data_IF_973930849310
#
_entry.id   IF_973930849310
#
_cell.length_a   1.000
_cell.length_b   1.000
_cell.length_c   1.000
_cell.angle_alpha   90.00
_cell.angle_beta   90.00
_cell.angle_gamma   90.00
#
_symmetry.space_group_name_H-M   'P 1'
#
loop_
_entity.id
_entity.type
_entity.pdbx_description
1 polymer ?
#
# COMPACT_ATOMS: atom_id res chain seq x y z
N UNK A 1 -17.41 6.47 -8.96
CA UNK A 1 -17.74 5.62 -8.99
C UNK A 1 -16.81 4.73 -9.75
N UNK A 2 -16.94 3.63 -9.23
CA UNK A 2 -15.63 2.79 -10.00
C UNK A 2 -15.27 1.89 -11.19
N UNK A 3 -16.73 2.16 -11.85
CA UNK A 3 -16.73 1.85 -13.21
C UNK A 3 -15.32 1.86 -14.17
N UNK A 4 -14.74 2.94 -14.34
CA UNK A 4 -13.23 3.24 -14.87
C UNK A 4 -12.49 2.62 -14.64
N UNK A 5 -12.16 1.96 -13.56
CA UNK A 5 -11.68 1.06 -12.70
C UNK A 5 -11.82 -1.04 -13.10
N UNK A 6 -12.61 -0.84 -13.72
CA UNK A 6 -12.83 -2.05 -14.00
C UNK A 6 -13.56 -2.10 -15.70
N UNK A 7 -12.32 -1.34 -16.52
CA UNK A 7 -12.43 -1.68 -17.80
C UNK A 7 -10.83 -2.85 -18.38
N UNK A 8 -11.05 -3.60 -19.15
CA UNK A 8 -9.42 -3.89 -19.85
C UNK A 8 -9.55 -3.62 -20.76
N UNK A 9 -9.74 -2.27 -20.95
CA UNK A 9 -9.31 -1.50 -22.13
C UNK A 9 -8.37 -0.37 -21.92
N UNK A 10 -7.15 -1.53 -21.33
CA UNK A 10 -6.21 -0.46 -21.15
C UNK A 10 -5.17 0.57 -22.19
N UNK A 11 -5.54 0.29 -23.53
CA UNK A 11 -4.82 1.01 -24.37
C UNK A 11 -5.23 2.26 -24.65
N UNK A 12 -6.33 2.57 -24.45
CA UNK A 12 -6.80 3.75 -24.31
C UNK A 12 -6.51 4.81 -23.41
N UNK A 13 -6.43 4.18 -22.35
CA UNK A 13 -5.80 4.83 -21.05
C UNK A 13 -4.33 5.52 -20.83
N UNK A 14 -4.42 6.61 -20.22
CA UNK A 14 -3.04 7.48 -19.89
C UNK A 14 -2.68 6.74 -18.45
N UNK A 15 -1.06 7.54 -18.61
CA UNK A 15 -0.60 6.33 -16.87
C UNK A 15 -1.17 6.93 -16.27
N UNK A 16 -1.87 8.29 -15.85
CA UNK A 16 -2.40 8.53 -14.73
C UNK A 16 -3.28 7.78 -14.12
N UNK A 17 -4.00 7.82 -15.45
CA UNK A 17 -5.12 6.90 -15.40
C UNK A 17 -5.01 5.05 -14.84
N UNK A 18 -3.67 4.47 -15.70
CA UNK A 18 -3.47 3.29 -15.20
C UNK A 18 -3.11 3.42 -13.83
N UNK A 19 -2.10 4.63 -13.77
CA UNK A 19 -1.42 4.54 -11.76
C UNK A 19 -2.85 4.57 -10.82
N UNK A 20 -3.78 4.98 -11.28
CA UNK A 20 -5.03 4.77 -10.51
C UNK A 20 -6.02 3.70 -10.23
N UNK A 21 -5.39 2.97 -11.32
CA UNK A 21 -6.56 1.40 -11.50
C UNK A 21 -5.36 0.71 -10.99
N UNK A 22 -4.16 0.65 -10.72
CA UNK A 22 -3.27 -0.24 -10.08
C UNK A 22 -3.34 -0.13 -8.83
N UNK A 23 -3.70 1.49 -8.13
CA UNK A 23 -3.83 1.27 -6.80
C UNK A 23 -5.21 1.18 -6.16
N UNK A 24 -5.43 0.95 -7.15
CA UNK A 24 -7.08 0.73 -7.03
C UNK A 24 -7.39 -0.50 -6.51
N UNK A 25 -6.75 -1.63 -7.38
CA UNK A 25 -6.74 -3.09 -7.44
C UNK A 25 -5.75 -3.58 -6.35
N UNK A 26 -4.90 -3.04 -6.16
CA UNK A 26 -4.38 -3.39 -4.95
C UNK A 26 -4.58 -3.13 -3.80
N UNK A 27 -5.34 -2.22 -3.53
CA UNK A 27 -6.19 -2.18 -2.21
C UNK A 27 -7.20 -3.08 -1.91
N UNK A 28 -8.25 -3.44 -3.34
CA UNK A 28 -8.97 -4.61 -3.49
C UNK A 28 -8.84 -5.74 -2.84
N UNK A 29 -7.51 -6.47 -3.50
CA UNK A 29 -6.26 -7.63 -3.48
C UNK A 29 -6.01 -7.81 -1.99
N UNK A 30 -5.81 -6.35 -1.39
CA UNK A 30 -5.17 -6.67 0.60
C UNK A 30 -6.65 -6.63 0.91
N UNK A 31 -7.63 -6.24 0.67
CA UNK A 31 -8.73 -6.15 1.44
C UNK A 31 -9.42 -7.44 1.00
N UNK A 32 -9.28 -7.87 -0.33
CA UNK A 32 -9.82 -9.50 -0.13
C UNK A 32 -9.15 -10.71 0.29
N UNK A 33 -8.19 -10.23 0.86
CA UNK A 33 -6.97 -11.22 1.35
C UNK A 33 -6.33 -10.65 2.77
N UNK A 34 -7.37 -9.95 3.67
CA UNK A 34 -7.50 -9.46 4.81
C UNK A 34 -8.18 -10.38 5.57
N UNK A 35 -7.50 -10.61 7.43
CA UNK A 35 -8.55 -11.00 8.30
C UNK A 35 -9.48 -10.31 8.76
N UNK A 36 -10.62 -11.09 8.70
CA UNK A 36 -11.52 -10.35 9.37
C UNK A 36 -12.03 -11.65 10.54
N UNK A 37 -13.39 -10.17 11.08
CA UNK A 37 -13.85 -10.88 12.43
C UNK A 37 -15.88 -11.38 12.01
N UNK A 38 -16.04 -11.81 12.86
CA UNK A 38 -17.30 -12.33 12.28
C UNK A 38 -18.39 -11.23 11.92
N UNK A 39 -18.25 -9.71 12.47
CA UNK A 39 -18.86 -8.26 12.08
C UNK A 39 -18.65 -8.23 10.14
N UNK A 40 -17.75 -8.64 9.94
CA UNK A 40 -16.75 -8.57 8.47
C UNK A 40 -15.98 -7.31 8.49
N UNK A 41 -15.41 -7.32 9.71
CA UNK A 41 -14.38 -5.95 10.32
C UNK A 41 -13.16 -6.75 9.13
N UNK A 42 -12.12 -5.12 9.04
CA UNK A 42 -10.96 -5.90 8.68
C UNK A 42 -10.18 -5.46 10.18
N UNK A 43 -8.81 -6.11 10.13
CA UNK A 43 -7.86 -6.49 10.90
C UNK A 43 -6.87 -5.57 10.48
N UNK A 44 -6.49 -4.30 11.93
CA UNK A 44 -5.57 -3.40 11.31
C UNK A 44 -4.03 -4.15 12.58
N UNK A 45 -3.10 -4.28 11.75
CA UNK A 45 -1.77 -5.06 12.49
C UNK A 45 -1.35 -3.87 12.96
N UNK A 46 -1.34 -2.74 13.18
CA UNK A 46 -0.70 -1.47 13.61
C UNK A 46 -1.63 -1.03 14.79
N UNK A 47 -2.98 -1.49 14.78
CA UNK A 47 -3.81 -0.88 16.19
C UNK A 47 -4.29 -2.03 16.95
N UNK A 48 -3.82 -3.38 16.30
CA UNK A 48 -4.47 -4.92 17.07
C UNK A 48 -5.98 -4.56 16.82
N UNK A 49 -6.55 -4.15 15.97
CA UNK A 49 -8.29 -3.94 16.33
C UNK A 49 -8.51 -4.09 15.01
N UNK A 50 -9.76 -4.76 15.37
CA UNK A 50 -11.10 -4.67 13.56
C UNK A 50 -11.47 -3.85 13.33
N UNK A 51 -11.12 -2.99 12.15
CA UNK A 51 -12.11 -1.74 11.50
C UNK A 51 -13.12 -2.14 10.46
N UNK A 52 -14.20 -1.10 10.62
CA UNK A 52 -14.86 -1.29 8.59
C UNK A 52 -13.92 -1.06 7.77
N UNK A 53 -14.51 -1.54 6.66
CA UNK A 53 -13.33 -1.52 5.70
C UNK A 53 -13.43 -0.26 5.25
N UNK A 54 -14.44 0.79 4.97
CA UNK A 54 -14.04 2.10 4.44
C UNK A 54 -12.58 2.50 5.66
N UNK A 55 -12.32 2.44 6.82
CA UNK A 55 -11.78 2.92 7.84
C UNK A 55 -9.91 2.43 7.42
N UNK A 56 -10.07 1.20 6.04
CA UNK A 56 -8.70 0.87 6.27
C UNK A 56 -8.08 1.58 4.89
N UNK A 57 -6.95 1.72 4.65
CA UNK A 57 -6.37 1.79 3.44
C UNK A 57 -4.80 0.98 3.16
N UNK A 58 -4.80 1.21 2.15
CA UNK A 58 -3.33 0.71 1.54
C UNK A 58 -2.31 1.75 1.46
N UNK A 59 -1.16 1.41 2.90
CA UNK A 59 -0.09 2.20 3.33
C UNK A 59 1.27 1.90 2.97
N UNK A 60 1.85 2.69 2.19
CA UNK A 60 3.18 2.44 1.64
C UNK A 60 4.31 3.13 3.01
N UNK A 61 4.80 1.97 3.49
CA UNK A 61 6.25 2.57 4.12
C UNK A 61 7.26 3.31 3.83
N UNK A 62 7.70 2.99 2.69
CA UNK A 62 8.67 3.94 1.94
C UNK A 62 7.55 4.37 0.74
N UNK A 63 7.80 6.11 0.69
CA UNK A 63 6.57 6.65 0.02
C UNK A 63 6.15 6.16 -1.19
N UNK A 64 5.25 6.20 -1.50
CA UNK A 64 4.75 5.73 -2.57
C UNK A 64 4.68 6.45 -3.67
N UNK A 65 5.35 7.24 -3.61
CA UNK A 65 6.25 8.23 -5.10
C UNK A 65 7.74 7.58 -4.90
N UNK A 66 8.04 6.48 -4.71
CA UNK A 66 8.98 5.81 -4.88
C UNK A 66 8.69 4.42 -5.77
N UNK A 67 8.53 5.04 -7.18
CA UNK A 67 8.14 3.93 -8.05
C UNK A 67 8.55 2.37 -7.87
N UNK A 68 9.98 2.00 -7.01
CA UNK A 68 10.50 0.86 -7.39
C UNK A 68 10.30 0.17 -6.52
N UNK A 69 9.30 0.73 -5.43
CA UNK A 69 8.90 0.01 -4.15
C UNK A 69 7.37 0.62 -4.06
N UNK A 70 6.81 1.18 -4.83
CA UNK A 70 5.25 1.54 -4.81
C UNK A 70 4.62 0.35 -4.69
N UNK A 71 4.72 -0.65 -5.41
CA UNK A 71 3.54 -1.79 -5.35
C UNK A 71 4.37 -3.42 -4.69
N UNK A 72 5.57 -2.76 -3.88
CA UNK A 72 6.28 -3.94 -3.76
C UNK A 72 5.38 -4.54 -2.64
N UNK A 73 4.95 -5.87 -2.42
CA UNK A 73 4.42 -6.75 -1.07
C UNK A 73 4.77 -6.30 0.63
N UNK A 74 5.68 -6.24 0.16
CA UNK A 74 6.34 -5.90 1.69
C UNK A 74 6.40 -4.44 2.12
N UNK A 75 6.23 -3.52 0.65
CA UNK A 75 5.99 -1.95 1.25
C UNK A 75 4.35 -1.56 1.52
N UNK A 76 3.61 -2.01 1.11
CA UNK A 76 2.51 -1.60 0.77
C UNK A 76 1.58 -2.92 2.20
N UNK A 77 0.68 -2.42 2.86
CA UNK A 77 0.06 -2.75 4.39
C UNK A 77 -1.32 -2.15 4.17
N UNK A 78 -2.32 -3.03 4.73
CA UNK A 78 -3.80 -2.85 4.64
C UNK A 78 -3.50 -2.01 6.35
N UNK A 79 -4.05 -0.91 7.05
CA UNK A 79 -3.71 -0.30 8.03
C UNK A 79 -4.96 0.68 8.04
N UNK A 80 -5.35 0.90 9.43
CA UNK A 80 -6.53 1.96 9.22
C UNK A 80 -6.35 3.34 8.90
N UNK A 81 -6.78 4.22 8.50
CA UNK A 81 -6.61 5.61 7.98
C UNK A 81 -6.26 6.49 9.15
N UNK A 82 -6.94 5.68 10.55
CA UNK A 82 -6.03 6.41 11.65
C UNK A 82 -4.22 6.55 11.77
N UNK A 83 -4.17 5.13 11.60
CA UNK A 83 -2.71 4.82 11.91
C UNK A 83 -1.75 5.50 10.56
N UNK A 84 -2.69 5.41 9.46
CA UNK A 84 -1.74 5.91 8.38
C UNK A 84 -1.51 7.43 8.09
N UNK A 85 -2.58 8.09 9.24
CA UNK A 85 -2.54 9.51 9.11
C UNK A 85 -1.51 10.27 9.94
N UNK A 86 -0.79 10.91 9.06
CA UNK A 86 0.76 11.95 9.34
C UNK A 86 0.20 13.29 9.89
N UNK A 87 0.44 13.05 11.07
CA UNK A 87 0.38 14.03 12.35
C UNK A 87 1.48 15.33 11.95
N UNK A 88 1.29 16.19 11.77
CA UNK A 88 3.02 16.95 11.51
C UNK A 88 3.15 17.61 13.39
N UNK A 89 2.53 17.83 14.29
CA UNK A 89 2.57 17.92 15.41
C UNK A 89 3.22 16.30 16.29
N UNK A 90 3.77 15.42 15.32
CA UNK A 90 4.12 14.32 15.63
C UNK A 90 5.99 14.54 15.07
N UNK A 91 5.79 14.76 14.44
CA UNK A 91 7.00 15.14 13.84
C UNK A 91 8.02 16.11 14.58
N UNK A 92 9.29 15.08 15.49
CA UNK A 92 10.29 16.01 15.47
C UNK A 92 11.56 15.94 14.56
N UNK A 93 11.98 17.00 14.34
CA UNK A 93 13.30 17.32 13.92
C UNK A 93 13.87 16.45 13.07
N UNK A 94 13.62 16.11 11.63
CA UNK A 94 14.72 14.79 11.09
C UNK A 94 14.29 13.39 11.75
N UNK A 95 13.12 13.00 12.04
CA UNK A 95 12.56 12.06 13.26
C UNK A 95 11.25 11.65 11.97
N UNK A 96 11.11 10.26 12.16
CA UNK A 96 9.94 9.97 12.00
C UNK A 96 8.73 9.86 12.81
N UNK A 97 7.37 10.63 12.35
CA UNK A 97 6.58 10.26 13.35
C UNK A 97 6.10 9.10 13.94
N UNK A 98 5.24 9.48 15.21
CA UNK A 98 4.97 8.34 15.85
C UNK A 98 4.05 7.12 15.26
N UNK A 99 3.46 7.33 14.03
CA UNK A 99 2.64 6.38 13.09
C UNK A 99 3.82 5.36 12.52
N UNK A 100 4.93 6.22 11.77
CA UNK A 100 5.86 5.58 11.40
C UNK A 100 6.95 5.01 12.02
N UNK A 101 6.94 5.02 13.41
CA UNK A 101 7.63 3.87 14.23
C UNK A 101 6.96 2.75 14.77
N UNK A 102 5.33 2.71 14.73
CA UNK A 102 4.16 1.89 14.88
C UNK A 102 4.89 1.05 13.48
N UNK A 103 4.50 1.83 12.20
CA UNK A 103 4.60 0.83 10.83
C UNK A 103 5.97 0.18 10.78
N UNK A 104 6.86 0.37 11.03
CA UNK A 104 8.24 0.16 11.19
C UNK A 104 8.30 -1.00 11.75
N UNK A 105 7.78 -1.17 13.50
CA UNK A 105 7.47 -2.14 14.30
C UNK A 105 6.50 -3.30 13.75
N UNK A 106 5.92 -2.73 12.86
CA UNK A 106 5.22 -4.00 12.47
C UNK A 106 6.10 -4.88 11.01
N UNK A 107 6.91 -4.10 10.56
CA UNK A 107 7.17 -4.48 9.20
C UNK A 107 8.71 -5.61 9.90
N UNK A 108 9.28 -4.82 11.21
CA UNK A 108 10.18 -6.01 11.99
C UNK A 108 9.42 -6.98 12.21
N UNK A 109 8.13 -7.40 12.90
CA UNK A 109 7.68 -8.27 13.22
C UNK A 109 6.65 -8.90 12.00
N UNK A 110 7.05 -8.62 11.12
CA UNK A 110 6.10 -9.47 10.03
C UNK A 110 6.72 -9.86 8.76
N UNK A 111 8.18 -9.21 8.42
CA UNK A 111 9.00 -9.28 7.25
C UNK A 111 10.53 -9.65 7.89
N UNK A 112 11.05 -8.80 9.21
CA UNK A 112 12.43 -8.86 9.43
C UNK A 112 12.89 -7.58 9.27
N UNK A 113 14.38 -7.67 10.15
CA UNK A 113 15.16 -6.65 9.34
C UNK A 113 15.80 -6.38 8.25
N UNK A 114 16.34 -7.96 8.13
CA UNK A 114 16.66 -8.30 6.68
C UNK A 114 16.14 -7.57 5.50
N UNK A 115 14.59 -8.67 5.36
CA UNK A 115 14.06 -7.82 4.42
C UNK A 115 13.42 -6.88 4.35
N UNK A 116 13.58 -5.97 5.88
CA UNK A 116 13.42 -4.00 5.41
C UNK A 116 14.78 -3.55 5.37
N UNK A 117 15.75 -3.98 4.68
CA UNK A 117 17.47 -3.60 4.62
C UNK A 117 17.10 -3.94 3.00
N UNK A 118 16.98 -4.70 2.39
CA UNK A 118 16.54 -5.01 1.09
C UNK A 118 15.64 -4.32 0.61
N UNK A 119 13.98 -3.95 0.84
CA UNK A 119 13.01 -3.07 0.34
C UNK A 119 14.12 -1.38 0.45
N UNK A 120 14.55 -1.45 1.41
CA UNK A 120 15.21 0.56 1.30
C UNK A 120 16.35 -0.18 0.56
N UNK A 121 17.23 -0.68 0.17
CA UNK A 121 17.97 -0.75 -0.95
C UNK A 121 17.43 -1.10 -2.07
N UNK A 122 16.09 -1.31 -2.30
CA UNK A 122 15.29 -1.31 -3.52
C UNK A 122 15.04 -0.18 -3.84
N UNK A 123 14.89 0.29 -2.60
CA UNK A 123 14.14 1.68 -3.01
C UNK A 123 15.20 3.00 -3.72
N UNK A 124 16.49 2.86 -3.36
CA UNK A 124 17.19 3.45 -3.97
C UNK A 124 17.18 3.50 -5.49
N UNK A 125 16.71 2.43 -6.19
CA UNK A 125 16.98 2.38 -7.34
C UNK A 125 15.78 3.47 -8.07
N UNK A 126 16.08 4.22 -9.46
CA UNK A 126 15.61 5.01 -10.49
C UNK A 126 14.55 3.94 -11.12
N UNK A 127 13.44 4.40 -11.02
CA UNK A 127 12.73 3.29 -11.62
C UNK A 127 11.34 3.91 -12.27
N UNK A 128 11.15 3.94 -13.74
CA UNK A 128 10.06 5.19 -13.99
C UNK A 128 9.21 4.18 -14.69
N UNK A 129 7.83 3.90 -14.56
CA UNK A 129 7.14 2.99 -14.93
C UNK A 129 6.60 3.69 -16.40
N UNK A 130 6.89 2.79 -17.14
CA UNK A 130 5.68 2.44 -18.10
C UNK A 130 4.08 2.24 -18.44
N UNK A 131 3.48 2.35 -19.54
CA UNK A 131 1.60 1.91 -19.26
C UNK A 131 1.79 0.54 -19.48
N UNK A 132 2.79 -0.26 -20.08
CA UNK A 132 2.81 -2.01 -19.95
C UNK A 132 3.33 -2.18 -18.16
N UNK A 133 3.92 -1.16 -17.63
CA UNK A 133 3.92 -2.01 -16.03
C UNK A 133 3.12 -1.61 -15.47
N UNK A 134 2.24 -0.64 -15.44
CA UNK A 134 0.84 -0.29 -14.74
C UNK A 134 -0.15 -1.49 -14.96
N UNK A 135 -0.45 -1.68 -16.29
CA UNK A 135 -0.82 -3.02 -16.86
C UNK A 135 -0.73 -4.34 -16.43
N UNK A 136 1.05 -4.80 -15.85
CA UNK A 136 1.21 -5.77 -15.30
C UNK A 136 0.45 -5.47 -14.15
N UNK A 137 0.74 -4.91 -13.31
CA UNK A 137 0.61 -4.54 -11.60
C UNK A 137 -1.17 -5.14 -11.27
N UNK A 138 -1.85 -4.01 -12.49
CA UNK A 138 -3.25 -4.47 -13.02
C UNK A 138 -3.94 -5.71 -12.71
N UNK A 139 -3.06 -6.43 -13.76
CA UNK A 139 -3.66 -7.48 -13.93
C UNK A 139 -3.36 -8.61 -13.05
N UNK A 140 -2.73 -8.35 -12.01
CA UNK A 140 -1.40 -9.30 -11.14
C UNK A 140 -2.33 -9.31 -10.08
N UNK A 141 -2.82 -8.00 -9.59
CA UNK A 141 -3.99 -7.28 -9.14
C UNK A 141 -5.15 -8.37 -8.58
N UNK A 142 -5.78 -7.82 -9.77
CA UNK A 142 -7.00 -8.50 -10.43
C UNK A 142 -7.22 -10.12 -10.54
N UNK A 143 -6.45 -10.74 -10.88
CA UNK A 143 -6.39 -12.06 -10.93
C UNK A 143 -6.26 -12.75 -9.70
N UNK A 144 -5.23 -12.14 -8.77
CA UNK A 144 -4.67 -12.80 -7.98
C UNK A 144 -5.96 -12.66 -6.93
#
# INVERSE_FOLDING_TARGET
MFIEFETEDYDNLKNGQLKRMADFWQRRYLLKNAKRNGYNQVWCPVKERYYNENKMEASHFIDRSVMCTRYDKDNVWLISKQSNTWDAREQVEGYKSLHHKEFEELLVKEIGEKNIKKLLAKSKSLTIFANKDYIDKIKKFRDE
#
